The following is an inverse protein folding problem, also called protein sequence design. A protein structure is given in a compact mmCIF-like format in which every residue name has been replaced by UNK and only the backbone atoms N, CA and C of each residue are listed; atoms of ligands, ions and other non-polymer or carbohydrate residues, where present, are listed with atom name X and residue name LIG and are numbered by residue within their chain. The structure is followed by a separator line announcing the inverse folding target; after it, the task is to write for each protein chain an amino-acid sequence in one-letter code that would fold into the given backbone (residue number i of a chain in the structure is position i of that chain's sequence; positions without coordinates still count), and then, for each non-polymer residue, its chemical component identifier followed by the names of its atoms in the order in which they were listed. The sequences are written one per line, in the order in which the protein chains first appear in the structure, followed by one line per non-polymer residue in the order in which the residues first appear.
data_IF_253360362298
#
_entry.id   IF_253360362298
#
_cell.length_a   1.000
_cell.length_b   1.000
_cell.length_c   1.000
_cell.angle_alpha   90.00
_cell.angle_beta   90.00
_cell.angle_gamma   90.00
#
_symmetry.space_group_name_H-M   'P 1'
#
loop_
_entity.id
_entity.type
_entity.pdbx_description
1 polymer ?
#
# COMPACT_ATOMS: atom_id res chain seq x y z
N UNK A 1 0.09 -6.30 9.70
CA UNK A 1 0.56 -4.69 8.95
C UNK A 1 0.62 -4.93 7.60
N UNK A 2 0.40 -3.94 6.89
CA UNK A 2 -0.64 -3.34 5.55
C UNK A 2 0.29 -1.94 5.39
N UNK A 3 0.89 -1.63 4.45
CA UNK A 3 0.55 -0.23 3.37
C UNK A 3 -0.12 -0.04 2.40
N UNK A 4 -0.50 1.05 2.52
CA UNK A 4 -1.25 1.73 1.33
C UNK A 4 -1.18 2.93 0.90
N UNK A 5 -0.46 3.16 -0.79
CA UNK A 5 -0.07 4.13 -0.89
C UNK A 5 0.38 4.62 -2.46
N UNK A 6 -0.07 5.86 -2.98
CA UNK A 6 0.51 5.73 -4.13
C UNK A 6 2.35 5.54 -4.49
N UNK A 7 2.39 5.76 -5.72
CA UNK A 7 3.97 5.87 -5.96
C UNK A 7 4.50 6.94 -5.85
N UNK A 8 5.56 7.20 -5.48
CA UNK A 8 6.30 8.50 -5.52
C UNK A 8 7.07 9.53 -6.85
N UNK A 9 6.14 9.99 -6.96
CA UNK A 9 5.92 10.88 -8.10
C UNK A 9 7.76 11.90 -8.34
N UNK A 10 8.01 12.43 -7.23
CA UNK A 10 8.18 13.32 -7.05
C UNK A 10 10.32 12.94 -6.96
N UNK A 11 10.70 11.95 -7.63
CA UNK A 11 12.22 11.46 -6.47
C UNK A 11 13.15 11.56 -7.55
N UNK A 12 12.80 11.71 -9.33
CA UNK A 12 13.86 12.14 -10.35
C UNK A 12 14.49 11.00 -10.73
N UNK A 13 15.89 11.23 -11.02
CA UNK A 13 17.02 10.04 -11.19
C UNK A 13 16.80 8.88 -9.69
N UNK A 14 16.48 9.46 -9.08
CA UNK A 14 16.67 8.28 -7.85
C UNK A 14 14.95 7.15 -7.66
N UNK A 15 13.93 7.57 -8.81
CA UNK A 15 12.80 6.77 -8.60
C UNK A 15 12.79 5.83 -8.49
N UNK A 16 13.74 4.94 -9.51
CA UNK A 16 13.39 3.73 -9.51
C UNK A 16 14.23 2.81 -8.32
N UNK A 17 15.43 3.09 -7.66
CA UNK A 17 16.20 2.69 -6.47
C UNK A 17 15.30 2.90 -5.71
N UNK A 18 14.67 3.79 -5.12
CA UNK A 18 14.08 4.17 -4.00
C UNK A 18 12.80 3.14 -4.10
N UNK A 19 11.89 3.26 -4.79
CA UNK A 19 10.90 2.36 -5.57
C UNK A 19 11.27 1.06 -4.97
N UNK A 20 12.65 0.37 -5.73
CA UNK A 20 12.52 -1.12 -4.96
C UNK A 20 13.45 -1.18 -3.80
N UNK A 21 13.71 -0.42 -2.76
CA UNK A 21 13.83 -0.47 -1.82
C UNK A 21 12.80 -0.03 -1.07
N UNK A 22 11.79 0.28 -1.28
CA UNK A 22 10.27 0.65 -0.51
C UNK A 22 9.53 -0.98 -0.63
N UNK A 23 9.99 -1.41 -2.11
CA UNK A 23 9.34 -2.62 -2.10
C UNK A 23 9.96 -4.01 -1.08
N UNK A 24 11.31 -4.03 -0.78
CA UNK A 24 11.86 -4.95 -0.64
C UNK A 24 12.10 -4.57 0.93
N UNK A 25 11.15 -3.70 1.61
CA UNK A 25 10.63 -3.28 3.47
C UNK A 25 9.25 -3.71 3.18
N UNK A 26 8.38 -3.22 2.08
CA UNK A 26 7.00 -3.92 2.61
C UNK A 26 6.80 -5.81 2.40
N UNK A 27 7.63 -6.00 0.82
CA UNK A 27 8.24 -7.61 1.59
C UNK A 27 8.46 -7.82 2.82
N UNK A 28 9.61 -7.77 3.22
CA UNK A 28 10.04 -8.33 4.18
C UNK A 28 9.42 -8.17 5.91
N UNK A 29 8.35 -6.53 5.96
CA UNK A 29 7.75 -6.27 7.01
C UNK A 29 6.94 -6.47 7.12
N UNK A 30 5.46 -6.15 5.99
CA UNK A 30 4.36 -6.36 6.15
C UNK A 30 4.06 -7.51 5.51
N UNK A 31 2.22 -7.80 5.59
CA UNK A 31 1.37 -8.99 5.25
C UNK A 31 1.02 -8.72 3.64
N UNK A 32 1.47 -7.34 3.42
CA UNK A 32 0.03 -6.57 2.57
C UNK A 32 0.92 -5.41 2.12
N UNK A 33 0.93 -4.97 0.37
CA UNK A 33 1.29 -3.83 -0.36
C UNK A 33 0.45 -3.28 -1.04
N UNK A 34 -0.30 -2.43 -0.80
CA UNK A 34 -1.60 -1.91 -1.87
C UNK A 34 -1.13 -0.81 -2.59
N UNK A 35 -0.20 -0.89 -3.50
CA UNK A 35 -0.11 0.53 -4.43
C UNK A 35 -1.52 0.88 -5.61
N UNK A 36 -1.68 2.04 -5.13
CA UNK A 36 -2.66 2.86 -5.87
C UNK A 36 -2.63 3.69 -6.90
N UNK A 37 -0.97 3.48 -7.15
CA UNK A 37 -0.86 3.79 -8.78
C UNK A 37 -0.08 3.27 -9.70
N UNK A 38 0.19 3.04 -11.06
CA UNK A 38 0.40 1.86 -11.70
C UNK A 38 2.26 2.38 -12.30
N UNK A 39 2.56 4.35 -12.19
CA UNK A 39 3.64 4.32 -12.40
C UNK A 39 4.38 3.85 -11.25
N UNK A 40 5.91 3.42 -11.88
CA UNK A 40 6.95 2.64 -10.58
C UNK A 40 6.32 1.37 -10.16
N UNK A 41 5.73 0.88 -10.54
CA UNK A 41 4.25 -0.45 -9.67
C UNK A 41 5.73 -1.80 -9.92
N UNK A 42 6.23 -1.69 -11.05
CA UNK A 42 6.99 -2.90 -11.11
C UNK A 42 8.58 -2.83 -10.06
N UNK A 43 8.72 -1.39 -10.33
CA UNK A 43 10.37 -1.38 -9.79
C UNK A 43 9.78 -1.58 -7.79
N UNK A 44 8.32 -1.42 -7.47
CA UNK A 44 8.08 -1.73 -5.64
C UNK A 44 7.79 -2.84 -5.83
N UNK A 45 7.26 -3.60 -6.63
CA UNK A 45 6.46 -5.05 -6.87
C UNK A 45 7.71 -5.86 -6.76
N UNK A 46 8.95 -6.14 -7.35
CA UNK A 46 9.53 -6.50 -8.07
C UNK A 46 9.49 -8.12 -8.01
N UNK A 47 9.45 -8.93 -7.24
CA UNK A 47 9.34 -10.52 -7.44
C UNK A 47 7.88 -11.11 -6.35
N UNK A 48 7.44 -10.06 -5.36
CA UNK A 48 6.73 -10.01 -4.02
C UNK A 48 4.98 -10.57 -4.78
N UNK A 49 4.65 -11.56 -4.02
CA UNK A 49 3.18 -12.03 -3.84
C UNK A 49 2.66 -11.34 -3.15
N UNK A 50 3.12 -10.32 -1.95
CA UNK A 50 2.28 -9.39 -1.00
C UNK A 50 2.00 -8.22 -1.71
N UNK A 51 2.70 -8.05 -2.97
CA UNK A 51 2.46 -6.52 -3.14
C UNK A 51 1.27 -6.47 -4.28
N UNK A 52 0.43 -5.44 -4.52
CA UNK A 52 -0.75 -5.45 -5.03
C UNK A 52 -0.95 -3.90 -6.73
N UNK A 53 -1.20 -4.18 -7.25
CA UNK A 53 -1.43 -2.87 -7.66
C UNK A 53 -3.16 -2.56 -8.11
N UNK A 54 -4.13 -1.75 -6.83
CA UNK A 54 -5.18 -1.53 -6.48
C UNK A 54 -5.63 -0.63 -6.90
N UNK A 55 -6.80 0.11 -7.18
CA UNK A 55 -6.90 1.42 -6.78
C UNK A 55 -8.75 1.39 -7.13
N UNK A 56 -9.65 0.30 -6.86
CA UNK A 56 -10.77 0.28 -6.55
C UNK A 56 -11.26 -0.03 -4.69
N UNK A 57 -11.61 1.04 -4.26
CA UNK A 57 -12.38 1.17 -3.36
C UNK A 57 -12.20 0.11 -1.95
N UNK A 58 -13.87 -1.04 -3.37
CA UNK A 58 -13.98 -2.48 -2.43
C UNK A 58 -13.50 -3.58 -2.44
N UNK A 59 -12.47 -3.61 -3.98
CA UNK A 59 -11.29 -4.79 -4.23
C UNK A 59 -10.29 -4.98 -2.67
N UNK A 60 -9.67 -2.80 -3.05
CA UNK A 60 -9.27 -2.78 -1.44
C UNK A 60 -9.44 -3.46 -0.15
N UNK A 61 -10.58 -3.22 0.04
CA UNK A 61 -11.26 -3.24 1.25
C UNK A 61 -11.45 -4.84 1.51
N UNK A 62 -11.73 -5.44 0.55
CA UNK A 62 -11.82 -7.04 0.78
C UNK A 62 -10.17 -7.77 0.83
N UNK A 63 -9.56 -6.63 0.35
CA UNK A 63 -7.97 -7.80 -0.15
C UNK A 63 -7.35 -7.20 1.47
N UNK A 64 -7.53 -6.14 2.00
CA UNK A 64 -7.20 -5.70 4.10
C UNK A 64 -8.11 -7.28 4.50
N UNK A 65 -9.84 -7.50 4.04
CA UNK A 65 -10.36 -7.94 4.92
C UNK A 65 -9.37 -9.42 5.31
N UNK A 66 -9.40 -9.71 4.15
CA UNK A 66 -8.73 -11.14 3.00
C UNK A 66 -7.31 -12.07 4.10
N UNK A 67 -6.66 -10.25 3.85
CA UNK A 67 -5.23 -10.67 4.80
C UNK A 67 -4.83 -10.19 6.35
N UNK A 68 -5.29 -9.46 6.55
CA UNK A 68 -5.72 -8.49 7.86
C UNK A 68 -6.16 -8.93 9.07
N UNK A 69 -5.57 -9.29 10.48
CA UNK A 69 -6.41 -9.98 11.18
C UNK A 69 -6.65 -8.72 12.47
N UNK A 70 -7.54 -8.67 13.58
CA UNK A 70 -8.08 -8.20 14.74
C UNK A 70 -6.65 -7.60 15.10
N UNK A 71 -6.59 -5.97 15.37
CA UNK A 71 -4.83 -5.40 16.24
C UNK A 71 -3.75 -5.83 15.27
N UNK A 72 -3.85 -5.76 13.96
CA UNK A 72 -3.05 -5.50 12.60
C UNK A 72 -3.11 -4.03 12.26
N UNK A 73 -2.36 -3.31 11.96
CA UNK A 73 -1.79 -2.14 12.12
C UNK A 73 -1.88 -1.54 10.46
N UNK A 74 -2.55 -0.59 9.36
CA UNK A 74 -2.57 0.07 8.17
C UNK A 74 -2.02 1.26 8.40
N UNK A 75 -0.73 1.28 7.50
CA UNK A 75 -0.12 2.70 7.34
C UNK A 75 -0.74 3.09 5.72
N UNK A 76 -1.37 4.53 5.85
CA UNK A 76 -1.83 5.04 4.69
C UNK A 76 -0.68 6.58 4.76
N UNK A 77 -0.39 5.85 3.25
CA UNK A 77 0.84 6.97 2.92
C UNK A 77 0.58 7.76 1.29
N UNK A 78 1.05 9.10 1.31
CA UNK A 78 0.43 9.88 0.47
C UNK A 78 -0.96 10.31 -0.14
N UNK A 79 -0.93 10.38 -0.91
CA UNK A 79 -2.07 11.35 -1.72
C UNK A 79 -3.42 9.99 -2.01
N UNK A 80 -4.41 9.36 -1.41
CA UNK A 80 -4.84 8.03 -1.63
C UNK A 80 -6.24 9.09 -1.86
N UNK A 81 -7.10 8.24 -2.93
CA UNK A 81 -8.22 8.68 -3.07
C UNK A 81 -9.31 8.23 -1.40
N UNK A 82 -9.95 9.73 -1.50
CA UNK A 82 -11.20 9.57 -0.07
C UNK A 82 -11.53 8.74 -0.06
N UNK A 83 -12.55 7.73 -0.93
CA UNK A 83 -13.42 7.27 -0.76
C UNK A 83 -12.53 5.71 -0.19
N UNK A 84 -11.28 5.39 -0.75
CA UNK A 84 -10.05 4.21 0.23
C UNK A 84 -10.23 4.62 1.30
N UNK A 85 -10.20 5.67 1.68
CA UNK A 85 -9.76 6.40 3.55
C UNK A 85 -11.18 5.88 4.21
N UNK A 86 -12.23 6.57 3.36
CA UNK A 86 -13.57 6.12 4.15
C UNK A 86 -13.83 4.92 4.66
N UNK A 87 -13.75 4.17 4.21
CA UNK A 87 -13.81 2.53 3.73
C UNK A 87 -13.10 1.98 4.89
N UNK A 88 -11.55 2.05 4.57
CA UNK A 88 -10.67 1.92 6.14
C UNK A 88 -11.39 2.25 7.01
N UNK A 89 -11.42 3.46 7.45
CA UNK A 89 -12.16 3.96 9.00
C UNK A 89 -13.31 3.24 9.60
N UNK A 90 -13.89 3.60 8.50
CA UNK A 90 -15.78 2.69 8.70
C UNK A 90 -15.57 1.21 8.77
N UNK A 91 -14.18 0.30 8.52
CA UNK A 91 -13.79 -0.94 9.16
C UNK A 91 -12.99 -0.95 10.23
N UNK A 92 -13.18 0.19 11.50
CA UNK A 92 -13.06 -0.30 12.72
C UNK A 92 -10.91 -0.56 12.90
N UNK A 93 -10.26 -0.81 12.04
CA UNK A 93 -9.08 -1.17 11.88
C UNK A 93 -7.86 0.05 12.25
N UNK A 94 -6.98 -0.68 12.69
CA UNK A 94 -6.07 0.20 13.54
C UNK A 94 -5.04 0.90 12.89
N UNK A 95 -5.19 2.17 12.23
CA UNK A 95 -4.83 2.70 11.05
C UNK A 95 -3.31 3.98 11.67
N UNK A 96 -2.50 3.66 10.96
CA UNK A 96 -1.49 4.86 11.17
C UNK A 96 -1.01 5.69 10.15
N UNK A 97 -0.95 6.72 10.82
CA UNK A 97 -0.64 7.76 10.08
C UNK A 97 0.66 8.44 10.29
N UNK A 98 1.87 8.66 9.56
CA UNK A 98 2.65 9.41 9.62
C UNK A 98 3.07 10.72 10.24
#
# INVERSE_FOLDING_TARGET
KAVIMPCLIELGRASASVHKNIGEKIDKDCQLGIITTKEFFEQVKGDSNKIFSLSDPDEILRKIESTLSKGDSILIEGRINKEIASKIYEANLNIIKP
#
